data_IF_288161466996
#
_entry.id   IF_288161466996
#
_cell.length_a   1.000
_cell.length_b   1.000
_cell.length_c   1.000
_cell.angle_alpha   90.00
_cell.angle_beta   90.00
_cell.angle_gamma   90.00
#
_symmetry.space_group_name_H-M   'P 1'
#
loop_
_entity.id
_entity.type
_entity.pdbx_description
1 polymer ?
#
# COMPACT_ATOMS: atom_id res chain seq x y z
N UNK A 1 4.75 0.27 -36.39
CA UNK A 1 6.22 0.87 -35.42
C UNK A 1 6.18 -0.09 -34.44
N UNK A 2 7.31 -0.46 -34.32
CA UNK A 2 8.05 -1.83 -33.13
C UNK A 2 7.18 -0.71 -31.38
N UNK A 3 6.21 -1.74 -30.62
CA UNK A 3 5.92 -1.19 -29.62
C UNK A 3 7.02 -1.02 -28.75
N UNK A 4 7.49 -0.28 -28.39
CA UNK A 4 8.67 0.12 -27.30
C UNK A 4 8.46 -1.29 -26.19
N UNK A 5 8.51 -2.28 -26.18
CA UNK A 5 7.95 -2.40 -24.65
C UNK A 5 8.77 -2.23 -23.75
N UNK A 6 8.88 -1.80 -22.43
CA UNK A 6 8.88 -1.24 -21.42
C UNK A 6 7.94 -2.27 -20.26
N UNK A 7 8.86 -3.10 -19.64
CA UNK A 7 9.14 -4.44 -19.36
C UNK A 7 8.50 -3.65 -17.59
N UNK A 8 8.62 -2.27 -16.88
CA UNK A 8 8.22 -1.52 -15.79
C UNK A 8 7.07 -1.33 -16.62
N UNK A 9 6.75 -0.85 -17.24
CA UNK A 9 5.22 -0.22 -17.86
C UNK A 9 4.06 -1.04 -17.82
N UNK A 10 5.26 -2.68 -18.20
CA UNK A 10 3.79 -3.74 -19.16
C UNK A 10 3.69 -4.28 -17.56
N UNK A 11 4.29 -4.15 -16.45
CA UNK A 11 4.23 -4.61 -14.81
C UNK A 11 3.08 -3.52 -14.31
N UNK A 12 3.28 -2.41 -14.31
CA UNK A 12 2.69 -1.22 -13.68
C UNK A 12 1.02 -1.69 -14.22
N UNK A 13 1.03 -2.01 -15.31
CA UNK A 13 -0.14 -1.99 -16.57
C UNK A 13 -0.97 -3.51 -16.24
N UNK A 14 -0.13 -4.45 -15.61
CA UNK A 14 -0.85 -5.80 -15.61
C UNK A 14 -1.40 -5.74 -13.98
N UNK A 15 -1.12 -5.07 -13.42
CA UNK A 15 -1.23 -5.17 -11.95
C UNK A 15 -2.78 -5.17 -12.01
N UNK A 16 -2.98 -6.47 -10.32
CA UNK A 16 -4.38 -6.28 -9.59
C UNK A 16 -3.96 -6.79 -8.75
N UNK A 17 -4.94 -6.48 -7.67
CA UNK A 17 -4.94 -7.02 -6.41
C UNK A 17 -5.09 -8.83 -6.28
N UNK A 18 -4.55 -9.24 -5.49
CA UNK A 18 -4.55 -10.87 -5.14
C UNK A 18 -5.04 -10.91 -3.64
N UNK A 19 -5.76 -12.25 -3.35
CA UNK A 19 -6.25 -12.43 -2.43
C UNK A 19 -6.24 -13.88 -2.03
N UNK A 20 -5.90 -14.87 -2.57
CA UNK A 20 -5.28 -16.56 -2.71
C UNK A 20 -4.15 -16.48 -3.18
N UNK A 21 -3.37 -17.18 -2.38
CA UNK A 21 -2.18 -17.40 -2.48
C UNK A 21 -1.73 -19.07 -2.28
N UNK A 22 -0.65 -19.70 -3.35
CA UNK A 22 -0.36 -20.69 -3.07
C UNK A 22 0.32 -20.92 -1.40
N UNK A 23 0.43 -22.17 -0.70
CA UNK A 23 1.19 -22.60 0.31
C UNK A 23 2.38 -22.75 0.01
N UNK A 24 3.07 -21.44 -0.48
CA UNK A 24 4.53 -21.34 -0.49
C UNK A 24 5.26 -20.49 0.29
N UNK A 25 6.05 -20.35 0.89
CA UNK A 25 6.69 -19.41 1.37
C UNK A 25 7.30 -18.76 0.45
N UNK A 26 8.23 -17.71 0.77
CA UNK A 26 8.55 -16.28 -0.01
C UNK A 26 10.33 -16.71 0.28
N UNK A 27 10.80 -16.92 -0.43
CA UNK A 27 12.61 -16.77 0.02
C UNK A 27 12.57 -15.43 0.97
N UNK A 28 13.31 -15.61 2.44
CA UNK A 28 14.01 -14.86 2.79
C UNK A 28 14.64 -13.87 2.00
N UNK A 29 15.80 -14.32 0.92
CA UNK A 29 16.05 -13.19 0.11
C UNK A 29 15.00 -12.03 -0.81
N UNK A 30 14.30 -12.46 -1.22
CA UNK A 30 13.33 -12.03 -2.05
C UNK A 30 12.37 -11.27 -1.21
N UNK A 31 12.23 -11.72 0.27
CA UNK A 31 11.16 -11.05 1.21
C UNK A 31 12.52 -9.75 1.70
N UNK A 32 13.48 -9.64 1.58
CA UNK A 32 14.74 -8.87 1.90
C UNK A 32 14.86 -8.10 0.46
N UNK A 33 14.55 -8.12 -0.47
CA UNK A 33 14.65 -7.31 -1.67
C UNK A 33 13.40 -6.54 -1.82
N UNK A 34 12.21 -7.37 -1.46
CA UNK A 34 10.89 -6.04 -1.24
C UNK A 34 11.23 -4.99 -0.14
N UNK A 35 11.82 -5.17 0.88
CA UNK A 35 11.91 -4.66 2.03
C UNK A 35 12.65 -3.49 1.34
N UNK A 36 14.01 -3.46 0.73
CA UNK A 36 15.36 -2.76 0.16
C UNK A 36 14.62 -1.83 -0.98
N UNK A 37 13.70 -2.42 -1.52
CA UNK A 37 13.11 -1.68 -2.60
C UNK A 37 12.38 -0.86 -1.88
N UNK A 38 11.51 -0.94 -0.86
CA UNK A 38 10.64 0.10 -0.43
C UNK A 38 11.66 1.62 0.27
N UNK A 39 12.94 1.18 0.73
CA UNK A 39 13.65 2.70 1.41
C UNK A 39 14.04 2.72 0.00
N UNK A 40 13.66 2.72 -1.07
CA UNK A 40 14.47 3.60 -2.36
C UNK A 40 13.33 3.89 -2.64
N UNK A 41 11.86 4.35 -1.93
CA UNK A 41 11.29 4.86 -1.95
C UNK A 41 11.53 6.50 -2.07
N UNK A 42 10.89 7.21 -2.84
CA UNK A 42 11.04 8.81 -2.64
C UNK A 42 10.73 9.12 -1.56
N UNK A 43 10.87 10.02 -0.55
CA UNK A 43 10.79 10.60 1.16
C UNK A 43 10.62 11.95 1.12
N UNK A 44 10.15 13.09 1.37
CA UNK A 44 10.29 14.20 2.00
C UNK A 44 11.69 15.11 2.55
N UNK A 45 12.32 15.35 1.85
CA UNK A 45 13.73 15.93 2.53
C UNK A 45 14.91 14.91 2.83
N UNK A 46 14.73 13.38 2.35
CA UNK A 46 15.23 12.32 3.04
C UNK A 46 15.08 11.92 4.17
N UNK A 47 14.11 12.50 4.65
CA UNK A 47 13.59 11.78 6.19
C UNK A 47 12.92 10.54 6.75
N UNK A 48 12.75 9.93 5.44
CA UNK A 48 11.92 8.54 5.79
C UNK A 48 10.97 8.12 6.87
N UNK A 49 10.02 9.10 6.72
CA UNK A 49 8.83 9.55 8.01
C UNK A 49 7.69 7.86 8.08
N UNK A 50 8.67 6.77 7.72
CA UNK A 50 7.78 5.69 7.83
C UNK A 50 8.41 4.61 9.17
N UNK A 51 7.69 3.64 9.22
CA UNK A 51 7.98 2.50 10.13
C UNK A 51 7.44 1.24 9.06
N UNK A 52 8.34 0.38 8.98
CA UNK A 52 7.37 -1.10 8.19
C UNK A 52 7.34 -2.18 9.40
N UNK A 53 6.11 -2.97 9.67
CA UNK A 53 6.36 -3.74 10.69
C UNK A 53 6.04 -5.17 10.06
N UNK A 54 7.44 -6.00 10.16
CA UNK A 54 6.81 -6.94 8.89
C UNK A 54 6.43 -8.70 10.34
N UNK A 55 5.14 -8.81 9.50
CA UNK A 55 4.28 -9.72 10.76
C UNK A 55 4.44 -11.11 10.43
N UNK A 56 5.12 -11.24 11.37
CA UNK A 56 5.62 -13.07 10.68
C UNK A 56 5.00 -13.77 12.04
N UNK A 57 4.37 -13.29 13.32
CA UNK A 57 3.83 -14.12 14.31
C UNK A 57 2.52 -14.19 13.60
N UNK A 58 2.20 -15.96 13.56
CA UNK A 58 0.75 -16.34 13.35
C UNK A 58 -0.63 -15.44 13.80
N UNK A 59 -0.37 -15.40 15.45
CA UNK A 59 -1.47 -14.53 16.25
C UNK A 59 -1.66 -13.46 15.90
N UNK A 60 -1.01 -12.75 15.66
CA UNK A 60 -1.31 -11.61 14.87
C UNK A 60 -1.74 -11.44 14.19
N UNK A 61 -1.22 -11.90 12.84
CA UNK A 61 -2.03 -12.32 11.39
C UNK A 61 -3.54 -12.69 11.41
N UNK A 62 -3.71 -13.49 12.62
CA UNK A 62 -5.22 -14.15 12.72
C UNK A 62 -5.84 -13.08 13.63
N UNK A 63 -5.49 -12.59 14.15
CA UNK A 63 -6.32 -11.24 15.30
C UNK A 63 -6.32 -10.04 13.99
N UNK A 64 -5.32 -9.99 13.15
CA UNK A 64 -5.12 -8.51 12.03
C UNK A 64 -6.41 -9.22 10.92
N UNK A 65 -6.47 -10.15 10.63
CA UNK A 65 -7.79 -10.76 10.02
C UNK A 65 -9.11 -10.50 10.04
N UNK A 66 -9.10 -10.82 11.74
CA UNK A 66 -10.86 -10.67 12.33
C UNK A 66 -11.15 -8.45 12.49
N UNK A 67 -9.84 -7.80 12.77
CA UNK A 67 -10.01 -6.64 12.77
C UNK A 67 -9.75 -6.01 11.57
N UNK A 68 -9.63 -6.81 10.56
CA UNK A 68 -9.61 -5.96 8.99
C UNK A 68 -10.61 -6.48 8.66
N UNK A 69 -11.71 -6.31 9.17
CA UNK A 69 -13.18 -6.95 8.33
C UNK A 69 -13.38 -8.54 8.10
N UNK A 70 -12.92 -9.29 8.79
CA UNK A 70 -13.30 -10.57 8.97
C UNK A 70 -12.53 -11.22 7.25
N UNK A 71 -11.40 -10.64 6.87
CA UNK A 71 -10.15 -11.03 5.83
C UNK A 71 -9.53 -12.08 6.26
N UNK A 72 -10.02 -13.62 6.25
CA UNK A 72 -9.30 -14.66 6.27
C UNK A 72 -8.20 -14.42 5.15
N UNK A 73 -7.62 -14.23 4.00
CA UNK A 73 -6.74 -14.27 3.59
C UNK A 73 -5.04 -14.14 3.84
N UNK A 74 -5.54 -12.58 5.03
CA UNK A 74 -4.68 -11.93 6.09
C UNK A 74 -3.38 -12.83 6.61
N UNK A 75 -4.46 -13.75 7.53
CA UNK A 75 -4.01 -15.18 8.10
C UNK A 75 -3.07 -15.74 7.38
N UNK A 76 -3.62 -16.37 5.96
CA UNK A 76 -2.59 -16.83 5.79
C UNK A 76 -1.73 -16.41 4.31
N UNK A 77 -1.67 -15.19 4.73
CA UNK A 77 -0.62 -14.87 3.39
C UNK A 77 0.79 -14.87 3.42
N UNK A 78 1.63 -15.06 2.84
CA UNK A 78 3.32 -15.36 3.21
C UNK A 78 4.25 -13.79 3.57
N UNK A 79 3.49 -13.00 3.04
CA UNK A 79 3.81 -11.74 3.44
C UNK A 79 2.89 -11.05 3.90
N UNK A 80 3.01 -10.25 5.10
CA UNK A 80 2.23 -9.11 5.55
C UNK A 80 2.84 -8.17 6.04
N UNK A 81 2.98 -6.97 5.76
CA UNK A 81 3.18 -5.72 6.51
C UNK A 81 2.61 -4.64 6.32
N UNK A 82 2.93 -4.28 7.79
CA UNK A 82 2.16 -2.89 8.16
C UNK A 82 2.92 -1.39 8.35
N UNK A 83 2.69 -0.61 7.30
CA UNK A 83 3.35 0.58 6.88
C UNK A 83 2.34 1.91 7.89
N UNK A 84 3.78 2.15 8.83
CA UNK A 84 3.09 3.30 9.70
C UNK A 84 3.87 4.86 9.28
N UNK A 85 2.98 5.68 9.92
CA UNK A 85 3.23 6.89 9.29
C UNK A 85 4.32 7.42 10.69
N UNK A 86 5.75 7.50 10.69
CA UNK A 86 6.64 7.40 11.80
C UNK A 86 7.15 9.14 11.74
N UNK A 87 6.40 10.16 12.25
CA UNK A 87 7.19 11.42 12.66
C UNK A 87 8.32 11.47 14.15
N UNK A 88 7.53 10.17 15.02
CA UNK A 88 8.90 10.07 16.07
C UNK A 88 9.93 10.24 15.98
N UNK A 89 10.56 9.44 15.80
CA UNK A 89 11.67 9.96 15.39
C UNK A 89 12.63 11.31 15.20
N UNK A 90 11.98 11.64 14.51
CA UNK A 90 12.37 12.96 13.39
C UNK A 90 12.20 14.22 15.28
N UNK A 91 10.95 13.79 16.00
CA UNK A 91 10.24 14.69 16.65
C UNK A 91 11.49 14.23 18.20
N UNK A 92 11.52 13.30 18.08
CA UNK A 92 12.78 12.89 19.26
C UNK A 92 14.02 13.40 18.94
N UNK A 93 14.67 13.41 17.97
CA UNK A 93 15.95 13.59 17.47
C UNK A 93 15.81 15.43 17.29
N UNK A 94 14.73 15.79 17.03
CA UNK A 94 14.63 17.71 17.32
C UNK A 94 14.66 17.93 18.55
N UNK A 95 14.36 17.35 19.72
CA UNK A 95 13.80 17.70 21.14
C UNK A 95 15.33 17.55 21.72
N UNK A 96 15.96 17.03 20.83
CA UNK A 96 17.38 16.71 21.11
C UNK A 96 18.72 17.77 21.20
N UNK A 97 18.48 18.70 20.28
CA UNK A 97 19.35 19.25 19.74
C UNK A 97 18.35 21.01 19.79
N UNK A 98 17.24 21.39 19.72
CA UNK A 98 16.48 22.48 19.81
C UNK A 98 15.90 22.24 21.15
N UNK A 99 16.43 24.02 21.83
CA UNK A 99 15.34 24.01 23.66
C UNK A 99 13.66 23.77 23.28
N UNK A 100 13.09 24.82 22.16
CA UNK A 100 11.95 24.42 21.58
C UNK A 100 11.63 23.58 20.78
N UNK A 101 10.73 22.54 20.86
CA UNK A 101 10.28 22.08 19.47
C UNK A 101 8.90 21.91 19.93
N UNK A 102 7.98 22.58 18.11
CA UNK A 102 6.34 22.09 18.56
C UNK A 102 6.22 20.70 19.04
N UNK A 103 5.47 20.54 18.71
CA UNK A 103 5.18 18.99 18.49
C UNK A 103 4.12 18.93 17.31
N UNK A 104 4.27 17.20 16.74
CA UNK A 104 4.02 16.98 15.58
C UNK A 104 2.87 17.38 15.47
N UNK A 105 2.16 17.89 14.01
CA UNK A 105 0.73 18.50 14.25
C UNK A 105 0.01 17.35 13.11
N UNK A 106 -1.14 17.96 12.36
CA UNK A 106 -1.71 17.02 11.53
C UNK A 106 -1.11 16.69 9.80
N UNK A 107 -0.56 18.48 9.52
CA UNK A 107 0.45 18.28 8.65
C UNK A 107 1.75 17.96 8.83
N UNK A 108 1.87 17.49 9.61
CA UNK A 108 3.56 16.54 10.05
C UNK A 108 3.19 14.99 9.33
N UNK A 109 2.02 14.82 10.32
CA UNK A 109 0.96 13.33 10.01
C UNK A 109 0.64 13.03 8.06
N UNK A 110 0.06 13.58 7.72
CA UNK A 110 0.13 13.91 6.25
C UNK A 110 1.20 13.36 5.61
N UNK A 111 2.32 14.03 6.09
CA UNK A 111 3.47 14.66 5.23
C UNK A 111 4.11 12.88 5.41
N UNK A 112 3.77 12.44 6.55
CA UNK A 112 4.61 11.29 7.08
C UNK A 112 3.67 10.04 6.25
N UNK A 113 1.94 10.10 6.13
CA UNK A 113 1.23 9.34 5.53
C UNK A 113 1.98 9.24 4.11
N UNK A 114 1.81 10.48 3.45
CA UNK A 114 2.31 10.48 1.81
C UNK A 114 3.83 9.33 1.78
N UNK A 115 5.00 9.89 2.61
CA UNK A 115 6.14 9.15 2.30
C UNK A 115 5.99 7.61 2.71
N UNK A 116 5.24 7.46 3.41
CA UNK A 116 4.53 5.69 3.85
C UNK A 116 3.79 4.98 2.98
N UNK A 117 3.04 6.16 2.80
CA UNK A 117 2.24 5.41 0.84
C UNK A 117 3.44 4.83 0.09
N UNK A 118 3.95 5.67 -0.64
CA UNK A 118 5.05 5.62 -1.60
C UNK A 118 5.53 4.79 -1.42
N UNK A 119 6.24 4.54 -0.05
CA UNK A 119 7.38 3.26 0.19
C UNK A 119 6.24 1.67 -0.01
N UNK A 120 5.16 1.69 0.78
CA UNK A 120 4.07 0.69 0.36
C UNK A 120 3.55 0.40 -1.17
N UNK A 121 3.58 1.41 -2.20
CA UNK A 121 3.71 0.93 -3.26
C UNK A 121 4.94 0.29 -4.41
N UNK A 122 5.82 1.31 -3.63
CA UNK A 122 7.59 0.90 -4.24
C UNK A 122 7.39 -0.87 -3.88
N UNK A 123 7.32 -1.46 -2.41
CA UNK A 123 7.24 -2.69 -2.29
C UNK A 123 6.59 -3.61 -2.84
N UNK A 124 4.89 -3.20 -3.22
CA UNK A 124 4.28 -3.82 -3.99
C UNK A 124 4.23 -4.07 -5.61
N UNK A 125 5.17 -3.30 -6.27
CA UNK A 125 5.94 -3.46 -7.49
C UNK A 125 7.25 -3.95 -7.45
N UNK A 126 8.20 -3.95 -6.90
CA UNK A 126 9.15 -4.92 -6.24
C UNK A 126 8.53 -6.46 -6.10
N UNK A 127 7.24 -6.69 -5.38
CA UNK A 127 6.81 -8.01 -4.84
C UNK A 127 6.23 -8.75 -6.31
N UNK A 128 5.44 -7.81 -7.61
CA UNK A 128 5.06 -8.11 -8.36
C UNK A 128 6.03 -8.00 -9.69
N UNK A 129 7.31 -7.48 -9.19
CA UNK A 129 8.83 -8.02 -10.33
C UNK A 129 9.46 -9.38 -10.35
N UNK A 130 8.96 -9.72 -8.39
CA UNK A 130 9.16 -10.78 -8.13
C UNK A 130 8.24 -12.15 -8.77
N UNK A 131 6.99 -11.72 -8.96
CA UNK A 131 6.22 -12.99 -9.44
C UNK A 131 5.09 -13.05 -8.18
N UNK A 132 5.43 -12.51 -7.32
CA UNK A 132 4.17 -12.14 -6.19
C UNK A 132 3.23 -11.15 -6.71
N UNK A 133 1.69 -11.70 -6.19
CA UNK A 133 0.82 -10.93 -6.11
C UNK A 133 0.44 -10.54 -5.11
N UNK A 134 -0.47 -8.93 -4.52
CA UNK A 134 -0.47 -7.86 -3.67
C UNK A 134 -1.81 -7.86 -3.36
N UNK A 135 -1.97 -7.64 -2.58
CA UNK A 135 -3.37 -6.35 -1.82
C UNK A 135 -3.34 -5.71 -0.97
N UNK A 136 -3.51 -4.22 -1.21
CA UNK A 136 -3.47 -3.24 0.29
C UNK A 136 -5.16 -3.48 0.88
N UNK A 137 -4.65 -3.18 2.14
CA UNK A 137 -5.93 -3.88 3.08
C UNK A 137 -5.75 -2.43 3.90
N UNK A 138 -7.04 -1.79 3.59
CA UNK A 138 -7.05 -0.32 4.23
C UNK A 138 -7.96 -0.36 5.72
N UNK A 139 -8.68 -1.32 5.89
CA UNK A 139 -9.31 -1.80 7.58
C UNK A 139 -8.63 -1.64 8.16
N UNK A 140 -7.26 -1.45 8.10
CA UNK A 140 -6.24 -1.36 8.90
C UNK A 140 -6.46 0.16 9.89
N UNK A 141 -7.25 0.85 9.09
CA UNK A 141 -7.34 2.30 9.98
C UNK A 141 -8.94 2.08 10.37
N UNK A 142 -9.68 1.08 10.19
CA UNK A 142 -10.82 1.36 11.01
C UNK A 142 -10.71 0.91 12.70
N UNK A 143 -9.95 0.23 12.74
CA UNK A 143 -9.91 -0.36 14.12
C UNK A 143 -8.62 0.51 14.63
N UNK A 144 -8.39 1.41 14.69
CA UNK A 144 -6.72 2.24 14.48
C UNK A 144 -6.69 2.04 16.52
N UNK A 145 -7.52 2.11 17.89
CA UNK A 145 -6.90 1.74 19.09
C UNK A 145 -6.47 0.76 19.29
N UNK A 146 -7.07 -0.55 18.79
CA UNK A 146 -6.73 -1.69 18.69
C UNK A 146 -5.38 -1.85 18.33
N UNK A 147 -5.70 -1.45 16.38
CA UNK A 147 -4.23 -2.13 16.03
C UNK A 147 -3.08 -1.02 16.32
N UNK A 148 -3.54 -0.01 16.91
CA UNK A 148 -2.09 0.69 17.90
C UNK A 148 -1.58 -0.04 18.67
N UNK A 149 -2.40 -1.09 19.93
CA UNK A 149 -2.40 -2.06 20.82
C UNK A 149 -1.59 -3.07 20.56
N UNK A 150 -1.84 -3.44 19.44
CA UNK A 150 -1.85 -4.76 18.45
C UNK A 150 -0.12 -4.49 18.30
N UNK A 151 0.01 -3.49 18.00
CA UNK A 151 1.09 -3.38 16.96
C UNK A 151 2.47 -2.46 17.81
N UNK A 152 1.80 -2.55 19.13
CA UNK A 152 2.41 -1.56 19.76
C UNK A 152 3.44 0.10 19.73
N UNK A 153 2.56 0.36 19.13
CA UNK A 153 2.85 1.63 18.04
C UNK A 153 2.45 2.84 19.39
N UNK A 154 3.98 3.98 19.49
CA UNK A 154 4.15 4.81 20.46
C UNK A 154 3.19 6.65 19.49
N UNK A 155 3.53 7.37 20.70
CA UNK A 155 2.99 8.21 20.16
C UNK A 155 3.73 9.19 18.60
N UNK A 156 2.77 9.35 18.00
CA UNK A 156 3.37 9.87 16.81
C UNK A 156 3.41 9.02 15.68
N UNK A 157 3.38 7.79 15.66
CA UNK A 157 3.36 6.45 14.95
C UNK A 157 2.16 5.62 14.82
N UNK A 158 1.50 5.85 13.62
CA UNK A 158 -0.03 5.43 12.87
C UNK A 158 0.17 4.25 11.99
N UNK A 159 -0.81 3.27 12.15
CA UNK A 159 -0.71 2.51 10.61
C UNK A 159 -1.42 3.34 9.65
N UNK A 160 -0.85 3.35 8.50
CA UNK A 160 -1.46 3.80 7.14
C UNK A 160 -2.03 2.86 6.12
N UNK A 161 -1.28 1.83 6.28
CA UNK A 161 -1.80 0.55 5.14
C UNK A 161 -1.33 -0.38 5.35
N UNK A 162 -1.64 -1.50 5.38
CA UNK A 162 -1.23 -2.73 5.31
C UNK A 162 -1.33 -3.61 3.73
N UNK A 163 0.12 -4.08 3.65
CA UNK A 163 0.36 -4.90 1.98
C UNK A 163 0.12 -6.28 2.96
N UNK A 164 -0.46 -7.02 2.37
CA UNK A 164 -0.36 -8.87 2.27
C UNK A 164 0.02 -9.34 0.78
N UNK A 165 0.94 -10.33 0.67
CA UNK A 165 1.38 -11.17 -0.66
C UNK A 165 1.92 -12.11 -0.59
N UNK A 166 1.82 -12.94 -1.71
CA UNK A 166 2.23 -14.49 -1.99
C UNK A 166 1.99 -14.37 -3.15
N UNK A 167 2.82 -15.99 -3.69
CA UNK A 167 2.44 -16.47 -5.02
C UNK A 167 1.09 -16.72 -4.98
N UNK A 168 0.59 -16.20 -6.32
CA UNK A 168 -0.13 -16.23 -6.52
C UNK A 168 -1.52 -17.63 -7.21
N UNK A 169 -2.64 -18.06 -7.12
CA UNK A 169 -3.11 -19.15 -7.31
C UNK A 169 -2.97 -19.12 -8.69
N UNK A 170 -3.35 -20.26 -9.35
CA UNK A 170 -3.50 -20.52 -10.97
C UNK A 170 -4.96 -19.51 -11.32
N UNK A 171 -5.64 -20.09 -10.61
CA UNK A 171 -6.77 -19.12 -10.73
C UNK A 171 -7.03 -17.48 -10.81
N UNK A 172 -6.35 -17.02 -9.17
CA UNK A 172 -5.65 -15.78 -9.46
C UNK A 172 -4.69 -15.29 -10.17
N UNK A 173 -4.13 -15.79 -10.34
CA UNK A 173 -3.20 -15.52 -12.09
C UNK A 173 -3.95 -15.37 -12.92
N UNK A 174 -5.33 -15.56 -13.79
CA UNK A 174 -6.02 -15.75 -14.58
C UNK A 174 -6.79 -15.09 -14.74
N UNK A 175 -7.48 -14.13 -13.24
CA UNK A 175 -8.69 -13.09 -13.13
C UNK A 175 -7.70 -11.96 -14.13
N UNK A 176 -8.88 -11.51 -14.09
CA UNK A 176 -9.25 -10.20 -15.68
C UNK A 176 -8.99 -9.24 -14.50
N UNK A 177 -8.40 -7.83 -14.96
CA UNK A 177 -8.21 -6.39 -13.97
C UNK A 177 -9.40 -6.39 -13.63
N UNK A 178 -9.81 -5.44 -12.47
CA UNK A 178 -10.85 -4.46 -12.11
C UNK A 178 -10.58 -3.26 -13.04
N UNK A 179 -11.57 -3.42 -13.60
CA UNK A 179 -12.15 -1.45 -14.43
C UNK A 179 -11.45 -0.20 -13.76
N UNK A 180 -11.12 0.47 -14.38
CA UNK A 180 -10.75 2.02 -13.81
C UNK A 180 -11.26 2.90 -14.40
N UNK A 181 -11.28 4.15 -14.50
CA UNK A 181 -12.33 5.22 -15.31
C UNK A 181 -11.11 5.93 -15.88
N UNK A 182 -11.65 6.13 -16.67
CA UNK A 182 -11.05 6.76 -18.15
C UNK A 182 -10.09 7.59 -17.75
N UNK A 183 -8.91 8.03 -18.70
CA UNK A 183 -7.95 8.96 -17.87
C UNK A 183 -8.71 10.70 -18.30
N UNK A 184 -9.03 10.59 -19.42
CA UNK A 184 -9.81 11.77 -19.36
C UNK A 184 -10.59 12.34 -18.10
N UNK A 185 -11.14 11.26 -17.67
CA UNK A 185 -12.18 11.54 -16.45
C UNK A 185 -11.56 11.95 -15.28
N UNK A 186 -10.09 11.60 -14.76
CA UNK A 186 -9.27 11.88 -13.61
C UNK A 186 -8.46 12.66 -14.08
N UNK A 187 -7.30 13.20 -15.13
CA UNK A 187 -6.83 13.58 -14.95
C UNK A 187 -7.24 15.43 -15.84
N UNK A 188 -6.73 16.37 -15.25
CA UNK A 188 -7.30 17.26 -15.43
C UNK A 188 -6.03 18.53 -15.86
N UNK A 189 -6.11 19.40 -17.14
CA UNK A 189 -5.25 20.03 -17.43
C UNK A 189 -4.88 21.55 -16.57
N UNK A 190 -4.00 22.02 -15.72
CA UNK A 190 -3.76 22.80 -15.22
C UNK A 190 -4.24 23.45 -14.26
N UNK A 191 -6.00 23.02 -14.04
CA UNK A 191 -6.75 23.38 -12.99
C UNK A 191 -8.07 22.14 -13.06
N UNK A 192 -8.85 22.64 -11.49
CA UNK A 192 -9.94 21.15 -11.33
C UNK A 192 -10.67 21.51 -12.68
N UNK A 193 -11.35 20.70 -12.97
CA UNK A 193 -12.43 21.21 -13.88
C UNK A 193 -13.73 20.55 -13.07
N UNK A 194 -14.75 21.48 -12.67
CA UNK A 194 -15.88 21.15 -12.43
C UNK A 194 -17.10 20.07 -13.08
N UNK A 195 -16.86 20.57 -14.50
CA UNK A 195 -17.99 19.67 -15.33
C UNK A 195 -17.20 18.69 -15.50
N UNK A 196 -16.20 18.20 -16.01
CA UNK A 196 -15.42 16.55 -15.39
C UNK A 196 -16.06 16.14 -14.21
N UNK A 197 -15.97 16.48 -12.82
CA UNK A 197 -16.41 15.91 -11.82
C UNK A 197 -17.80 15.75 -11.68
N UNK A 198 -18.58 16.75 -12.08
CA UNK A 198 -19.94 16.58 -11.94
C UNK A 198 -20.76 15.15 -12.62
N UNK A 199 -19.57 14.75 -13.69
CA UNK A 199 -20.41 13.69 -14.66
C UNK A 199 -20.19 12.57 -14.13
N UNK A 200 -19.96 12.41 -12.28
CA UNK A 200 -19.55 10.99 -11.55
C UNK A 200 -20.80 9.95 -12.21
N UNK A 201 -21.48 9.94 -12.37
CA UNK A 201 -23.10 9.21 -12.34
C UNK A 201 -22.21 8.81 -14.20
N UNK A 202 -22.23 8.61 -15.29
CA UNK A 202 -21.71 8.29 -16.26
C UNK A 202 -20.81 7.54 -16.05
N UNK A 203 -19.49 8.39 -15.40
CA UNK A 203 -18.37 7.60 -15.28
C UNK A 203 -18.54 5.87 -14.21
N UNK A 204 -19.66 6.42 -13.32
CA UNK A 204 -19.89 4.61 -12.73
C UNK A 204 -20.59 4.39 -13.85
N UNK A 205 -21.33 4.27 -14.68
CA UNK A 205 -22.04 3.47 -15.67
C UNK A 205 -21.37 3.18 -16.08
N UNK A 206 -20.08 3.73 -17.43
CA UNK A 206 -19.45 3.57 -18.25
C UNK A 206 -18.13 2.24 -17.64
N UNK A 207 -18.06 2.18 -16.36
CA UNK A 207 -17.23 1.20 -15.67
C UNK A 207 -17.69 0.20 -15.62
N UNK A 208 -19.36 0.40 -14.47
CA UNK A 208 -20.09 -0.75 -14.76
C UNK A 208 -20.19 -1.83 -15.49
N UNK A 209 -20.68 -0.75 -17.08
CA UNK A 209 -20.62 -1.69 -18.43
C UNK A 209 -19.74 -2.10 -18.68
N UNK A 210 -18.77 -1.99 -18.65
CA UNK A 210 -17.14 -2.65 -18.72
C UNK A 210 -17.01 -3.87 -18.75
N UNK A 211 -17.28 -4.65 -19.85
CA UNK A 211 -17.01 -6.30 -19.77
C UNK A 211 -15.94 -6.68 -20.22
N UNK A 212 -14.58 -5.40 -20.15
CA UNK A 212 -13.55 -6.18 -20.73
C UNK A 212 -13.61 -6.82 -22.18
N UNK A 213 -12.79 -6.49 -22.96
CA UNK A 213 -12.63 -7.08 -24.35
C UNK A 213 -12.61 -8.98 -24.29
N UNK A 214 -13.01 -9.68 -24.71
CA UNK A 214 -12.74 -10.97 -24.44
C UNK A 214 -11.75 -11.76 -25.06
#
# INVERSE_FOLDING_TARGET
>A
MEQNTNETLDLLMRRKSVRVFEEREIAEADRRRILEASLRAATAGNMTLYTIIDVKEQKLKDRLAVTCDNQPFIATAPLVLVYCADYRRWYQAFCQVEERVRKPSYGDFLLAAEDTIIAAQTAVTAADALGLGTCYIGDILENYEEHRRLLGLPDYVAPVAMVVGGYPTAQQAARKQTPRFALEDIVHENRYDLQKSDNMLRMLEDKENWHGEE
#
